data_IF_948266455223
#
_entry.id   IF_948266455223
#
_cell.length_a   1.000
_cell.length_b   1.000
_cell.length_c   1.000
_cell.angle_alpha   90.00
_cell.angle_beta   90.00
_cell.angle_gamma   90.00
#
_symmetry.space_group_name_H-M   'P 1'
#
loop_
_entity.id
_entity.type
_entity.pdbx_description
1 polymer ?
#
# COMPACT_ATOMS: atom_id res chain seq x y z
N UNK A 1 32.13 10.34 0.18
CA UNK A 1 32.00 10.82 1.54
C UNK A 1 31.75 9.79 2.63
N UNK A 2 32.20 10.24 3.94
CA UNK A 2 32.18 10.09 4.99
C UNK A 2 30.23 9.51 5.32
N UNK A 3 29.69 10.80 4.82
CA UNK A 3 28.22 10.97 4.43
C UNK A 3 27.40 9.73 4.00
N UNK A 4 28.24 9.12 2.94
CA UNK A 4 27.39 8.79 1.60
C UNK A 4 27.81 7.20 2.30
N UNK A 5 28.88 6.94 3.07
CA UNK A 5 28.63 5.12 3.47
C UNK A 5 27.39 5.04 4.47
N UNK A 6 27.37 6.30 5.52
CA UNK A 6 26.86 6.30 6.86
C UNK A 6 25.36 6.11 6.37
N UNK A 7 24.90 6.91 4.74
CA UNK A 7 23.31 6.61 4.30
C UNK A 7 23.34 5.40 3.77
N UNK A 8 24.44 4.53 3.00
CA UNK A 8 24.02 3.29 2.75
C UNK A 8 24.02 2.14 3.68
N UNK A 9 25.29 2.56 4.97
CA UNK A 9 25.03 1.74 6.04
C UNK A 9 23.44 1.50 6.92
N UNK A 10 23.02 2.73 6.64
CA UNK A 10 21.85 2.51 7.64
C UNK A 10 20.57 2.11 6.93
N UNK A 11 20.91 2.50 4.97
CA UNK A 11 19.76 1.77 4.59
C UNK A 11 19.82 0.15 4.38
N UNK A 12 21.19 -0.35 4.21
CA UNK A 12 21.37 -1.95 4.06
C UNK A 12 20.75 -2.11 5.75
N UNK A 13 21.06 -1.39 6.84
CA UNK A 13 20.91 -1.78 7.88
C UNK A 13 19.21 -2.13 7.98
N UNK A 14 18.40 -0.76 7.72
CA UNK A 14 17.18 -1.32 7.75
C UNK A 14 16.40 -2.26 6.43
N UNK A 15 16.69 -2.53 5.66
CA UNK A 15 16.52 -3.51 4.89
C UNK A 15 16.66 -4.64 5.08
N UNK A 16 17.87 -5.15 5.90
CA UNK A 16 18.34 -6.20 6.59
C UNK A 16 17.50 -6.74 7.95
N UNK A 17 16.50 -5.40 8.55
CA UNK A 17 16.21 -5.57 9.14
C UNK A 17 14.43 -5.72 9.42
N UNK A 18 14.33 -5.66 8.17
CA UNK A 18 12.78 -5.86 7.62
C UNK A 18 13.17 -7.40 7.05
N UNK A 19 13.92 -7.44 6.44
CA UNK A 19 13.59 -8.93 6.07
C UNK A 19 13.79 -9.97 6.95
N UNK A 20 14.63 -9.61 8.47
CA UNK A 20 14.58 -10.22 9.05
C UNK A 20 13.34 -10.79 10.41
N UNK A 21 12.65 -9.57 10.04
CA UNK A 21 11.06 -9.17 10.98
C UNK A 21 9.95 -10.46 10.32
N UNK A 22 10.39 -9.91 8.60
CA UNK A 22 9.55 -10.67 7.76
C UNK A 22 9.21 -12.26 8.03
N UNK A 23 10.79 -12.47 7.66
CA UNK A 23 10.95 -14.28 7.92
C UNK A 23 10.57 -14.45 9.23
N UNK A 24 11.17 -14.08 10.17
CA UNK A 24 10.12 -14.72 11.76
C UNK A 24 8.76 -14.58 11.40
N UNK A 25 7.73 -13.52 10.58
CA UNK A 25 6.98 -13.51 11.36
C UNK A 25 5.96 -14.56 10.29
N UNK A 26 6.53 -14.96 9.01
CA UNK A 26 6.41 -15.73 7.65
C UNK A 26 6.46 -17.00 8.73
N UNK A 27 7.87 -17.30 9.05
CA UNK A 27 7.55 -18.66 9.74
C UNK A 27 7.01 -18.71 11.09
N UNK A 28 6.54 -17.87 11.85
CA UNK A 28 5.85 -18.27 13.19
C UNK A 28 4.19 -18.48 12.59
N UNK A 29 3.66 -18.13 11.41
CA UNK A 29 2.24 -17.59 10.30
C UNK A 29 2.58 -19.18 9.85
N UNK A 30 3.16 -19.87 9.95
CA UNK A 30 3.31 -21.01 9.33
C UNK A 30 3.08 -22.47 10.29
N UNK A 31 3.88 -21.90 11.35
CA UNK A 31 3.52 -22.95 12.79
C UNK A 31 2.32 -23.07 13.15
N UNK A 32 1.78 -21.27 13.06
CA UNK A 32 0.17 -21.94 13.43
C UNK A 32 0.29 -20.36 14.64
N UNK A 33 1.22 -19.48 15.03
CA UNK A 33 1.21 -18.98 16.27
C UNK A 33 0.79 -17.94 15.68
N UNK A 34 -0.88 -17.73 15.76
CA UNK A 34 -1.11 -16.43 15.84
C UNK A 34 -0.98 -15.26 16.66
N UNK A 35 -0.81 -13.97 16.93
CA UNK A 35 -0.60 -12.98 17.91
C UNK A 35 -1.60 -12.84 18.66
N UNK A 36 -2.68 -13.99 18.77
CA UNK A 36 -3.33 -14.13 19.86
C UNK A 36 -3.01 -14.89 20.93
N UNK A 37 -2.15 -16.07 20.31
CA UNK A 37 -1.39 -16.97 21.10
C UNK A 37 -0.56 -16.97 22.77
N UNK A 38 -0.04 -15.50 22.20
CA UNK A 38 1.07 -14.66 23.29
C UNK A 38 0.03 -14.15 24.64
N UNK A 39 -1.63 -13.94 24.45
CA UNK A 39 -2.23 -13.06 25.04
C UNK A 39 -2.11 -13.56 26.96
N UNK A 40 -2.20 -13.12 27.73
CA UNK A 40 -2.29 -12.95 29.11
C UNK A 40 -3.28 -13.18 29.49
N UNK A 41 -3.90 -14.34 30.21
CA UNK A 41 -5.39 -14.47 30.77
C UNK A 41 -6.08 -13.07 31.35
N UNK A 42 -5.38 -12.17 31.34
CA UNK A 42 -5.24 -10.40 31.71
C UNK A 42 -5.96 -9.80 30.81
N UNK A 43 -5.45 -9.95 29.49
CA UNK A 43 -6.10 -9.59 28.10
C UNK A 43 -7.17 -10.16 27.45
N UNK A 44 -7.17 -11.45 27.92
CA UNK A 44 -8.57 -12.37 27.47
C UNK A 44 -10.26 -11.38 28.13
N UNK A 45 -9.61 -11.22 29.68
CA UNK A 45 -10.18 -10.46 30.25
C UNK A 45 -10.53 -8.91 29.88
N UNK A 46 -9.77 -8.73 29.54
CA UNK A 46 -9.54 -7.07 28.85
C UNK A 46 -10.35 -7.24 27.60
N UNK A 47 -10.01 -7.78 26.83
CA UNK A 47 -10.85 -8.05 25.42
C UNK A 47 -12.49 -8.53 25.45
N UNK A 48 -12.68 -9.06 26.33
CA UNK A 48 -14.01 -9.36 26.63
C UNK A 48 -14.74 -8.05 27.59
N UNK A 49 -14.09 -7.63 27.98
CA UNK A 49 -14.62 -6.20 28.56
C UNK A 49 -14.78 -4.55 27.67
N UNK A 50 -13.38 -5.24 26.64
CA UNK A 50 -13.82 -3.95 25.54
C UNK A 50 -14.76 -4.90 24.56
N UNK A 51 -15.25 -5.91 23.99
CA UNK A 51 -16.13 -6.35 23.56
C UNK A 51 -17.72 -6.12 24.21
N UNK A 52 -17.64 -5.76 25.44
CA UNK A 52 -18.94 -5.83 25.75
C UNK A 52 -19.34 -3.89 25.82
N UNK A 53 -18.28 -2.86 25.61
CA UNK A 53 -18.03 -1.86 24.88
C UNK A 53 -18.32 -1.59 23.50
N UNK A 54 -17.96 -2.66 22.78
CA UNK A 54 -18.16 -2.55 21.41
C UNK A 54 -19.33 -2.96 21.13
N UNK A 55 -20.38 -3.62 21.91
CA UNK A 55 -21.90 -3.96 21.68
C UNK A 55 -23.00 -2.68 22.33
N UNK A 56 -22.17 -1.92 23.13
CA UNK A 56 -23.06 -0.90 23.81
C UNK A 56 -22.61 0.55 22.74
N UNK A 57 -21.32 0.42 22.13
CA UNK A 57 -20.84 1.54 20.83
C UNK A 57 -21.41 1.37 19.75
N UNK A 58 -22.14 0.06 19.51
CA UNK A 58 -22.97 0.20 18.74
C UNK A 58 -22.72 -0.41 17.04
N UNK A 59 -21.39 -1.25 17.12
CA UNK A 59 -20.98 -1.96 15.97
C UNK A 59 -21.94 -3.24 15.59
N UNK A 60 -21.90 -3.15 14.24
CA UNK A 60 -23.47 -4.11 13.61
C UNK A 60 -23.17 -5.37 13.94
N UNK A 61 -23.95 -5.57 14.75
CA UNK A 61 -23.58 -7.53 14.88
C UNK A 61 -24.46 -8.22 13.87
N UNK A 62 -24.56 -9.06 13.17
CA UNK A 62 -25.54 -10.11 12.97
C UNK A 62 -26.55 -10.49 13.03
N UNK A 63 -27.78 -9.86 12.00
CA UNK A 63 -29.12 -10.12 13.04
C UNK A 63 -29.54 -11.78 12.42
N UNK A 64 -28.28 -12.49 12.10
CA UNK A 64 -28.71 -14.12 11.30
C UNK A 64 -28.10 -14.67 12.21
N UNK A 65 -26.90 -14.40 12.45
CA UNK A 65 -25.30 -15.46 13.46
C UNK A 65 -25.72 -14.88 14.49
N UNK A 66 -26.16 -15.68 16.04
CA UNK A 66 -25.44 -15.50 16.92
C UNK A 66 -24.21 -15.73 17.81
N UNK A 67 -23.45 -15.28 16.58
CA UNK A 67 -21.48 -15.37 16.38
C UNK A 67 -21.39 -13.77 15.76
N UNK A 68 -20.59 -12.89 16.38
CA UNK A 68 -20.46 -11.02 15.67
C UNK A 68 -19.53 -11.53 14.64
N UNK A 69 -19.97 -10.92 13.76
CA UNK A 69 -18.94 -11.07 12.49
C UNK A 69 -17.63 -10.83 12.39
N UNK A 70 -16.99 -11.28 11.48
CA UNK A 70 -15.85 -11.18 11.62
C UNK A 70 -14.99 -9.72 11.38
N UNK A 71 -14.61 -8.82 11.98
CA UNK A 71 -14.09 -7.55 11.61
C UNK A 71 -13.55 -7.28 10.02
N UNK A 72 -14.26 -6.67 9.37
CA UNK A 72 -14.28 -6.49 7.92
C UNK A 72 -12.86 -5.90 7.70
N UNK A 73 -12.69 -5.28 8.68
CA UNK A 73 -11.07 -4.62 8.18
C UNK A 73 -10.18 -4.89 9.50
N UNK A 74 -9.08 -4.61 9.29
CA UNK A 74 -7.19 -4.81 10.31
C UNK A 74 -7.26 -3.71 10.74
N UNK A 75 -7.49 -2.56 11.45
CA UNK A 75 -7.18 -1.21 11.64
C UNK A 75 -5.37 -0.67 12.08
N UNK A 76 -4.56 -2.06 12.48
CA UNK A 76 -3.22 -1.92 12.35
C UNK A 76 -2.77 -2.08 11.38
N UNK A 77 -3.39 -2.73 10.72
CA UNK A 77 -2.94 -3.13 9.09
C UNK A 77 -2.96 -1.90 8.08
N UNK A 78 -4.14 -1.20 8.20
CA UNK A 78 -4.39 -0.51 7.63
C UNK A 78 -3.25 0.67 7.51
N UNK A 79 -3.55 1.20 8.83
CA UNK A 79 -2.59 2.12 9.88
C UNK A 79 -0.90 2.08 8.85
N UNK A 80 -0.44 1.06 9.43
CA UNK A 80 0.76 0.79 8.94
C UNK A 80 0.92 0.80 7.12
N UNK A 81 0.19 -0.18 6.69
CA UNK A 81 0.30 0.44 4.97
C UNK A 81 -0.05 1.17 4.72
N UNK A 82 -1.21 2.21 4.86
CA UNK A 82 -1.16 3.86 4.32
C UNK A 82 0.17 4.46 5.51
N UNK A 83 1.09 4.39 6.18
CA UNK A 83 1.89 5.09 6.83
C UNK A 83 3.32 4.74 5.63
N UNK A 84 3.35 3.82 5.32
CA UNK A 84 4.25 3.01 4.54
C UNK A 84 4.37 3.74 3.08
N UNK A 85 2.90 3.95 2.76
CA UNK A 85 1.92 4.37 1.24
C UNK A 85 2.57 6.13 1.20
N UNK A 86 2.08 6.66 2.43
CA UNK A 86 2.30 8.00 2.77
C UNK A 86 4.05 8.14 2.54
N UNK A 87 4.97 7.35 3.38
CA UNK A 87 6.87 7.80 3.58
C UNK A 87 6.72 8.10 1.77
N UNK A 88 6.67 6.40 1.13
CA UNK A 88 6.57 6.74 -0.22
C UNK A 88 6.27 7.87 -1.16
N UNK A 89 5.32 8.16 -0.82
CA UNK A 89 4.53 9.30 -1.90
C UNK A 89 5.29 10.46 -1.64
N UNK A 90 5.90 10.72 -0.59
CA UNK A 90 6.67 11.90 -0.16
C UNK A 90 8.14 11.84 -0.77
N UNK A 91 8.55 10.86 -0.77
CA UNK A 91 10.16 10.35 -1.32
C UNK A 91 10.20 10.76 -2.98
N UNK A 92 9.12 10.04 -3.55
CA UNK A 92 8.66 10.39 -4.57
C UNK A 92 8.40 12.02 -5.08
N UNK A 93 7.40 12.94 -4.58
CA UNK A 93 7.26 13.85 -4.60
C UNK A 93 8.27 14.96 -4.02
N UNK A 94 9.19 14.84 -3.00
CA UNK A 94 10.53 15.35 -2.68
C UNK A 94 11.75 15.03 -3.69
N UNK A 95 11.66 14.19 -4.19
CA UNK A 95 13.00 13.58 -5.16
C UNK A 95 13.85 13.52 -4.77
N UNK A 96 14.62 13.45 -3.56
CA UNK A 96 16.14 12.88 -2.81
C UNK A 96 16.91 12.65 -3.32
N UNK A 97 17.14 12.87 -4.48
CA UNK A 97 18.01 11.95 -5.57
C UNK A 97 18.26 12.93 -6.82
N UNK A 98 19.59 12.54 -7.46
CA UNK A 98 20.12 14.02 -8.45
C UNK A 98 18.91 14.01 -9.74
N UNK A 99 18.15 14.43 -9.50
CA UNK A 99 17.26 15.21 -10.51
C UNK A 99 17.44 15.77 -11.85
N UNK A 100 18.74 16.14 -12.38
CA UNK A 100 19.52 16.33 -13.25
C UNK A 100 19.77 15.64 -14.24
N UNK A 101 19.81 14.17 -13.69
CA UNK A 101 20.05 12.90 -14.47
C UNK A 101 18.56 12.24 -15.21
N UNK A 102 17.92 13.02 -14.85
CA UNK A 102 16.16 12.63 -15.20
C UNK A 102 16.09 13.72 -15.97
N UNK A 103 14.52 12.72 -17.21
CA UNK A 103 14.34 13.71 -17.70
C UNK A 103 13.03 14.95 -17.26
N UNK A 104 12.76 16.08 -17.25
CA UNK A 104 12.09 16.65 -16.69
C UNK A 104 10.01 15.71 -16.62
N UNK A 105 9.95 15.26 -17.95
CA UNK A 105 8.62 14.99 -18.23
C UNK A 105 8.42 13.66 -16.83
N UNK A 106 9.57 12.92 -16.62
CA UNK A 106 9.16 11.74 -16.20
C UNK A 106 9.62 12.03 -14.95
N UNK A 107 10.28 13.17 -14.24
CA UNK A 107 10.29 13.38 -13.22
C UNK A 107 8.68 14.34 -12.24
N UNK A 108 7.95 14.94 -13.45
CA UNK A 108 6.70 14.79 -13.53
C UNK A 108 5.72 13.90 -12.91
N UNK A 109 5.97 12.99 -13.99
CA UNK A 109 5.10 11.66 -13.73
C UNK A 109 5.46 11.24 -12.21
N UNK A 110 6.86 10.93 -11.91
CA UNK A 110 6.56 10.65 -10.27
C UNK A 110 6.49 11.45 -8.98
N UNK A 111 6.14 12.80 -9.90
CA UNK A 111 5.48 13.69 -8.41
C UNK A 111 3.88 13.73 -8.75
N UNK A 112 3.41 13.28 -10.02
CA UNK A 112 1.70 12.80 -9.69
C UNK A 112 1.98 11.22 -9.31
N UNK A 113 2.61 10.12 -9.14
CA UNK A 113 2.57 8.95 -8.82
C UNK A 113 2.73 9.36 -6.93
N UNK A 114 3.57 9.93 -6.44
CA UNK A 114 4.09 10.32 -5.33
C UNK A 114 2.95 11.29 -4.67
N UNK A 115 1.75 11.87 -5.86
CA UNK A 115 0.84 12.63 -5.32
C UNK A 115 -0.64 11.61 -5.00
N UNK A 116 -0.40 10.68 -5.66
CA UNK A 116 -1.68 9.67 -5.91
C UNK A 116 -1.39 8.41 -4.63
N UNK A 117 -0.15 8.31 -4.61
CA UNK A 117 0.29 7.23 -3.69
C UNK A 117 0.04 7.76 -2.05
N UNK A 118 0.34 8.86 -1.80
CA UNK A 118 0.62 10.10 -0.47
C UNK A 118 -1.31 10.09 -0.24
N UNK A 119 -1.98 10.40 -1.22
CA UNK A 119 -3.80 10.39 -1.14
C UNK A 119 -4.15 9.00 -0.63
N UNK A 120 -3.79 8.06 -1.15
CA UNK A 120 -4.03 6.57 -1.22
C UNK A 120 -3.74 6.06 0.38
N UNK A 121 -2.83 6.23 1.07
CA UNK A 121 -1.92 6.09 2.16
C UNK A 121 -3.08 7.18 3.12
N UNK A 122 -3.00 8.06 3.13
CA UNK A 122 -4.10 8.71 3.88
C UNK A 122 -5.52 8.59 3.97
N UNK A 123 -6.16 7.63 3.05
CA UNK A 123 -7.59 7.26 2.92
C UNK A 123 -7.17 5.85 4.15
N UNK A 124 -5.74 4.82 3.30
CA UNK A 124 -5.54 3.72 4.12
C UNK A 124 -5.95 3.79 5.89
N UNK A 125 -4.75 4.78 6.27
CA UNK A 125 -4.78 5.53 7.77
C UNK A 125 -6.12 6.43 8.28
N UNK A 126 -6.94 6.47 7.14
CA UNK A 126 -8.61 6.95 7.52
C UNK A 126 -9.21 5.57 8.42
N UNK A 127 -9.09 4.78 7.37
CA UNK A 127 -9.65 3.71 7.33
C UNK A 127 -9.09 3.26 9.18
N UNK A 128 -8.03 2.76 9.26
CA UNK A 128 -7.62 1.96 9.80
C UNK A 128 -8.38 2.77 11.31
N UNK A 129 -8.01 4.28 11.33
CA UNK A 129 -8.47 5.17 12.92
C UNK A 129 -9.97 4.88 12.71
N UNK A 130 -10.89 4.81 11.88
CA UNK A 130 -12.11 4.72 12.10
C UNK A 130 -12.63 3.37 12.04
N UNK A 131 -11.90 2.08 11.94
CA UNK A 131 -12.06 0.77 12.55
C UNK A 131 -13.31 0.16 12.05
N UNK A 132 -13.97 -0.79 12.88
CA UNK A 132 -15.07 -1.19 11.93
C UNK A 132 -16.28 -0.57 12.60
N UNK A 133 -16.35 0.68 13.01
CA UNK A 133 -17.38 1.72 13.57
C UNK A 133 -18.52 2.18 12.42
N UNK A 134 -17.38 2.04 11.33
CA UNK A 134 -18.91 2.87 10.49
C UNK A 134 -18.38 2.23 8.79
N UNK A 135 -19.36 1.31 8.34
CA UNK A 135 -19.57 0.78 7.63
C UNK A 135 -19.41 1.07 6.29
N UNK A 136 -20.22 2.53 6.06
CA UNK A 136 -20.71 3.53 5.02
C UNK A 136 -19.51 4.20 4.61
N UNK A 137 -19.26 4.54 5.80
CA UNK A 137 -18.19 5.38 5.58
C UNK A 137 -16.44 4.86 5.28
N UNK A 138 -16.48 3.61 5.27
CA UNK A 138 -15.35 2.84 4.66
C UNK A 138 -16.17 2.12 3.38
N UNK A 139 -17.15 2.15 2.64
CA UNK A 139 -18.10 2.19 1.44
C UNK A 139 -16.91 3.47 0.41
N UNK A 140 -17.40 4.44 1.16
CA UNK A 140 -17.41 5.76 0.58
C UNK A 140 -15.51 5.75 0.61
N UNK A 141 -14.79 5.07 1.45
CA UNK A 141 -13.33 5.44 1.21
C UNK A 141 -12.39 4.30 0.36
N UNK A 142 -13.66 2.87 0.27
CA UNK A 142 -12.96 2.33 -0.99
C UNK A 142 -13.28 2.87 -2.23
N UNK A 143 -14.52 3.53 -2.46
CA UNK A 143 -14.78 4.31 -3.65
C UNK A 143 -13.74 4.99 -3.98
N UNK A 144 -13.61 6.38 -3.10
CA UNK A 144 -12.52 7.02 -3.32
C UNK A 144 -11.04 6.69 -3.89
N UNK A 145 -10.53 5.21 -3.05
CA UNK A 145 -9.46 4.65 -3.17
C UNK A 145 -9.38 4.22 -4.98
N UNK A 146 -10.34 3.71 -5.21
CA UNK A 146 -10.35 3.36 -6.61
C UNK A 146 -10.06 4.11 -7.37
N UNK A 147 -11.15 5.40 -7.32
CA UNK A 147 -10.99 6.27 -8.14
C UNK A 147 -8.86 6.82 -8.52
N UNK A 148 -8.88 7.12 -7.74
CA UNK A 148 -6.84 7.49 -7.25
C UNK A 148 -6.44 5.82 -7.52
N UNK A 149 -6.31 4.80 -7.57
CA UNK A 149 -5.67 3.76 -8.20
C UNK A 149 -6.16 3.48 -9.77
N UNK A 150 -7.32 3.82 -9.98
CA UNK A 150 -7.50 4.16 -11.91
C UNK A 150 -6.72 5.34 -12.19
N UNK A 151 -6.14 5.98 -11.73
CA UNK A 151 -5.90 7.77 -12.29
C UNK A 151 -4.18 6.89 -12.61
N UNK A 152 -3.91 6.31 -11.63
CA UNK A 152 -2.60 6.00 -12.15
C UNK A 152 -2.38 5.03 -13.84
N UNK A 153 -3.81 4.87 -14.27
CA UNK A 153 -3.35 3.75 -15.61
C UNK A 153 -2.85 4.85 -16.68
N UNK A 154 -3.33 5.91 -16.71
CA UNK A 154 -3.33 7.18 -17.65
C UNK A 154 -1.07 7.42 -17.53
N UNK A 155 -1.26 7.45 -16.40
CA UNK A 155 0.74 7.71 -16.39
C UNK A 155 1.42 6.55 -16.40
N UNK A 156 1.11 5.34 -16.47
CA UNK A 156 1.47 4.19 -16.69
C UNK A 156 1.39 4.27 -18.60
N UNK A 157 0.35 4.68 -19.06
CA UNK A 157 -0.01 4.67 -20.35
C UNK A 157 1.37 5.54 -21.17
N UNK A 158 1.11 6.53 -20.89
CA UNK A 158 2.40 8.15 -21.05
C UNK A 158 3.38 7.28 -21.05
N UNK A 159 3.87 6.51 -20.18
CA UNK A 159 5.47 5.38 -19.66
C UNK A 159 5.50 4.68 -21.27
N UNK A 160 4.17 4.12 -21.11
CA UNK A 160 4.19 2.91 -22.29
C UNK A 160 4.81 3.39 -23.59
N UNK A 161 4.08 4.35 -23.86
CA UNK A 161 3.98 5.20 -24.90
C UNK A 161 5.15 5.84 -25.38
N UNK A 162 5.93 6.40 -24.55
CA UNK A 162 7.34 7.35 -24.56
C UNK A 162 7.99 6.37 -23.64
N UNK A 163 9.04 5.60 -24.37
CA UNK A 163 9.75 4.29 -23.18
C UNK A 163 10.73 5.34 -23.49
N UNK A 164 11.43 6.24 -24.11
CA UNK A 164 12.75 7.20 -24.37
C UNK A 164 12.76 8.02 -22.83
N UNK A 165 11.13 8.69 -21.65
CA UNK A 165 11.55 9.25 -21.17
C UNK A 165 11.98 8.74 -19.50
N UNK A 166 12.04 7.34 -19.95
CA UNK A 166 12.38 6.63 -18.22
C UNK A 166 13.96 6.76 -18.40
N UNK A 167 13.98 6.45 -17.13
CA UNK A 167 15.74 6.76 -16.66
C UNK A 167 17.01 5.48 -17.51
N UNK A 168 16.62 4.00 -17.42
CA UNK A 168 17.28 3.32 -18.27
C UNK A 168 17.28 3.82 -19.80
N UNK A 169 16.69 4.53 -20.56
CA UNK A 169 16.80 4.92 -22.11
C UNK A 169 17.30 6.56 -22.66
N UNK A 170 17.28 7.12 -21.09
CA UNK A 170 17.85 8.29 -21.54
C UNK A 170 19.43 8.67 -21.18
N UNK A 171 20.04 9.52 -21.32
CA UNK A 171 21.59 9.98 -21.40
C UNK A 171 21.61 10.47 -19.88
N UNK A 172 22.57 9.98 -19.20
CA UNK A 172 23.83 8.97 -19.86
C UNK A 172 23.95 7.79 -20.26
N UNK A 173 22.55 7.37 -19.82
CA UNK A 173 22.79 5.83 -20.31
C UNK A 173 22.53 5.37 -21.48
N UNK A 174 22.21 6.46 -22.71
CA UNK A 174 22.40 5.45 -24.18
C UNK A 174 23.46 5.17 -24.23
N UNK A 175 24.86 5.89 -23.76
CA UNK A 175 25.74 5.38 -24.40
C UNK A 175 25.97 3.71 -23.71
N UNK A 176 25.21 3.36 -22.76
CA UNK A 176 25.18 1.68 -22.27
C UNK A 176 24.46 1.00 -23.65
N UNK A 177 23.76 1.56 -24.26
CA UNK A 177 23.32 0.71 -25.34
C UNK A 177 21.99 0.07 -25.14
N UNK A 178 20.85 0.24 -24.40
CA UNK A 178 19.90 -0.47 -24.72
C UNK A 178 18.90 -0.32 -25.85
N UNK A 179 19.01 -1.76 -26.82
CA UNK A 179 18.58 -1.64 -27.95
C UNK A 179 17.25 -1.59 -27.97
N UNK A 180 16.68 -0.75 -28.83
CA UNK A 180 15.23 -0.86 -29.56
C UNK A 180 14.30 -1.47 -29.26
N UNK A 181 14.84 -2.84 -29.09
CA UNK A 181 14.34 -4.04 -29.26
C UNK A 181 13.83 -4.16 -27.53
N UNK A 182 14.38 -3.66 -26.41
CA UNK A 182 13.86 -3.53 -25.15
C UNK A 182 12.64 -3.05 -24.51
N UNK A 183 12.34 -2.20 -26.22
CA UNK A 183 10.84 -1.65 -25.77
C UNK A 183 9.99 -2.13 -25.46
N UNK A 184 9.59 -3.36 -26.03
CA UNK A 184 8.46 -4.31 -26.06
C UNK A 184 8.38 -5.32 -25.24
N UNK A 185 9.41 -5.52 -24.18
CA UNK A 185 10.03 -5.83 -23.04
C UNK A 185 9.34 -4.82 -22.20
N UNK A 186 9.71 -3.52 -22.04
CA UNK A 186 9.78 -2.41 -21.15
C UNK A 186 7.91 -2.09 -20.91
N UNK A 187 7.25 -2.13 -22.25
CA UNK A 187 5.86 -2.48 -22.90
C UNK A 187 4.68 -3.11 -22.30
N UNK A 188 5.55 -4.48 -22.14
CA UNK A 188 5.43 -5.48 -21.38
C UNK A 188 5.24 -5.28 -19.80
N UNK A 189 6.10 -5.17 -19.37
CA UNK A 189 6.55 -4.55 -17.50
C UNK A 189 5.14 -3.64 -17.62
N UNK A 190 5.20 -2.50 -17.94
CA UNK A 190 4.06 -1.08 -17.85
C UNK A 190 2.54 -1.94 -18.14
N UNK A 191 2.28 -2.67 -18.89
CA UNK A 191 0.79 -3.23 -19.38
C UNK A 191 0.60 -3.90 -17.91
N UNK A 192 1.89 -5.48 -17.71
CA UNK A 192 1.72 -5.73 -16.43
C UNK A 192 1.18 -5.13 -14.92
N UNK A 193 1.95 -3.62 -14.82
CA UNK A 193 1.73 -2.92 -14.25
C UNK A 193 0.32 -2.47 -14.00
N UNK A 194 -0.15 -2.19 -15.15
CA UNK A 194 -1.66 -1.98 -15.62
C UNK A 194 -2.78 -3.05 -15.26
N UNK A 195 -2.15 -3.94 -15.60
CA UNK A 195 -3.40 -5.32 -15.52
C UNK A 195 -3.47 -5.14 -13.72
N UNK A 196 -2.15 -5.03 -12.84
CA UNK A 196 -1.74 -5.56 -11.51
C UNK A 196 -2.87 -4.34 -11.06
N UNK A 197 -2.48 -2.88 -11.27
CA UNK A 197 -3.57 -2.27 -10.72
C UNK A 197 -5.17 -2.14 -11.02
N UNK A 198 -5.44 -2.76 -12.20
CA UNK A 198 -6.72 -3.39 -12.52
C UNK A 198 -7.53 -3.92 -11.47
N UNK A 199 -5.94 -5.45 -10.88
CA UNK A 199 -6.81 -6.25 -10.03
C UNK A 199 -6.71 -5.74 -8.99
N UNK A 200 -5.58 -4.77 -8.09
CA UNK A 200 -5.95 -4.34 -7.04
C UNK A 200 -7.41 -3.31 -6.40
N UNK A 201 -7.44 -3.07 -7.69
CA UNK A 201 -9.12 -2.23 -7.80
C UNK A 201 -10.11 -3.40 -7.81
N UNK A 202 -10.05 -4.61 -8.41
CA UNK A 202 -11.27 -5.60 -7.82
C UNK A 202 -11.47 -6.08 -6.45
N UNK A 203 -10.17 -5.90 -6.02
CA UNK A 203 -10.01 -6.67 -4.59
C UNK A 203 -10.84 -5.07 -3.39
N UNK A 204 -10.53 -3.88 -3.75
CA UNK A 204 -11.74 -2.84 -3.39
C UNK A 204 -13.18 -3.02 -3.35
N UNK A 205 -13.57 -3.07 -4.89
CA UNK A 205 -14.93 -3.66 -4.90
C UNK A 205 -15.35 -4.61 -3.97
N UNK A 206 -14.72 -5.60 -4.04
CA UNK A 206 -14.93 -7.01 -3.59
C UNK A 206 -15.36 -6.29 -1.74
N UNK A 207 -14.32 -5.72 -1.35
CA UNK A 207 -14.56 -5.37 -0.14
C UNK A 207 -15.61 -4.59 0.32
N UNK A 208 -16.13 -3.26 -0.83
CA UNK A 208 -17.33 -2.72 -0.60
C UNK A 208 -18.49 -3.51 -0.88
N UNK A 209 -18.58 -4.65 -1.83
CA UNK A 209 -19.65 -5.73 -1.67
C UNK A 209 -19.79 -6.87 -0.26
N UNK A 210 -18.56 -6.60 0.53
CA UNK A 210 -18.63 -7.76 1.75
C UNK A 210 -19.05 -6.56 2.77
N UNK A 211 -18.61 -5.24 2.90
CA UNK A 211 -19.15 -3.99 3.99
C UNK A 211 -20.92 -3.99 4.02
N UNK A 212 -21.28 -4.21 2.78
CA UNK A 212 -23.31 -4.58 2.09
C UNK A 212 -23.27 -5.37 3.76
N UNK A 213 -22.88 -6.77 4.13
CA UNK A 213 -23.42 -7.37 4.69
C UNK A 213 -23.43 -7.28 6.09
N UNK A 214 -23.03 -6.06 6.31
CA UNK A 214 -22.97 -5.64 7.80
C UNK A 214 -23.56 -4.13 8.19
N UNK A 215 -24.19 -3.98 6.82
CA UNK A 215 -25.47 -3.06 7.13
C UNK A 215 -26.88 -3.58 7.34
#
# INVERSE_FOLDING_TARGET
SLIGGLITGIQSGLLLSFTIVTIVFVALSMEGYFPEDFKSKKEQKLMKQLREQEIEEGVPASQTLKQPLKPFIKPAGEIIGGGIGLIFGIVLLSQPFPTYMFFPDFLMILRFFGLITMLEGSLDISRGIIGNRRPDTHQVLHMITILFKLSVIPLLVILMNRPEIFPFFSEPWIHVGISVEFYDEYRMILGAFVALTCLLTIENVYNIIKIQKYK
#
